data_IF_595068826577
#
_entry.id   IF_595068826577
#
_cell.length_a   1.000
_cell.length_b   1.000
_cell.length_c   1.000
_cell.angle_alpha   90.00
_cell.angle_beta   90.00
_cell.angle_gamma   90.00
#
_symmetry.space_group_name_H-M   'P 1'
#
loop_
_entity.id
_entity.type
_entity.pdbx_description
1 polymer ?
#
# COMPACT_ATOMS: atom_id res chain seq x y z
N UNK A 1 13.60 68.94 -15.04
CA UNK A 1 14.65 69.65 -15.47
C UNK A 1 15.54 67.95 -15.72
N UNK A 2 15.20 67.44 -16.70
CA UNK A 2 15.39 66.22 -17.82
C UNK A 2 16.71 65.65 -17.44
N UNK A 3 17.19 64.40 -17.47
CA UNK A 3 17.85 63.93 -18.85
C UNK A 3 18.45 62.58 -17.35
N UNK A 4 17.86 60.81 -17.61
CA UNK A 4 18.30 60.22 -18.87
C UNK A 4 19.16 59.65 -19.00
N UNK A 5 19.42 58.31 -19.19
CA UNK A 5 19.85 56.56 -19.42
C UNK A 5 20.05 56.07 -18.51
N UNK A 6 19.19 54.80 -18.91
CA UNK A 6 18.98 53.26 -19.67
C UNK A 6 20.54 52.60 -19.16
N UNK A 7 20.23 51.68 -18.80
CA UNK A 7 19.58 50.35 -19.72
C UNK A 7 20.04 48.58 -18.97
N UNK A 8 18.83 47.74 -19.62
CA UNK A 8 18.70 46.39 -19.54
C UNK A 8 19.36 45.66 -18.44
N UNK A 9 18.25 44.39 -18.19
CA UNK A 9 18.94 43.54 -17.77
C UNK A 9 17.66 42.63 -17.46
N UNK A 10 16.57 41.98 -18.31
CA UNK A 10 15.85 40.61 -18.35
C UNK A 10 15.97 40.05 -17.45
N UNK A 11 16.15 39.23 -16.41
CA UNK A 11 15.63 37.68 -16.05
C UNK A 11 15.14 36.98 -15.43
N UNK A 12 14.25 36.14 -15.99
CA UNK A 12 13.05 35.33 -16.00
C UNK A 12 12.60 35.04 -15.05
N UNK A 13 11.65 35.40 -13.97
CA UNK A 13 10.90 34.89 -13.13
C UNK A 13 10.46 33.49 -13.61
N UNK A 14 11.65 32.11 -13.16
CA UNK A 14 11.14 30.61 -13.72
C UNK A 14 9.95 30.41 -12.58
N UNK A 15 8.71 30.50 -13.13
CA UNK A 15 7.73 29.44 -12.39
C UNK A 15 8.06 28.02 -11.99
N UNK A 16 8.85 27.69 -10.95
CA UNK A 16 8.86 26.32 -10.82
C UNK A 16 7.25 25.81 -10.29
N UNK A 17 6.74 25.31 -11.90
CA UNK A 17 5.22 24.19 -12.07
C UNK A 17 5.14 23.28 -11.11
N UNK A 18 5.10 22.97 -10.08
CA UNK A 18 5.19 21.73 -9.30
C UNK A 18 4.29 20.36 -10.26
N UNK A 19 4.91 19.94 -10.38
CA UNK A 19 4.18 18.73 -11.09
C UNK A 19 3.69 17.98 -10.34
N UNK A 20 1.83 17.73 -10.38
CA UNK A 20 1.61 17.26 -9.61
C UNK A 20 2.02 15.65 -10.10
N UNK A 21 2.33 15.54 -9.22
CA UNK A 21 2.71 13.56 -8.94
C UNK A 21 1.00 13.01 -8.90
N UNK A 22 1.05 12.49 -10.16
CA UNK A 22 -0.28 11.66 -10.03
C UNK A 22 -0.66 10.86 -8.70
N UNK A 23 -0.93 10.93 -7.82
CA UNK A 23 -0.63 10.12 -6.91
C UNK A 23 -1.62 8.48 -7.81
N UNK A 24 -1.43 7.31 -7.69
CA UNK A 24 -1.88 6.41 -8.16
C UNK A 24 -2.86 6.20 -6.70
N UNK A 25 -4.28 5.78 -6.81
CA UNK A 25 -5.04 5.48 -6.02
C UNK A 25 -3.79 4.11 -5.15
N UNK A 26 -3.22 3.24 -5.88
CA UNK A 26 -2.60 2.60 -5.24
C UNK A 26 -1.42 2.71 -4.17
N UNK A 27 -1.11 4.53 -4.33
CA UNK A 27 0.16 4.42 -3.56
C UNK A 27 -0.56 5.24 -2.12
N UNK A 28 -1.46 6.15 -2.24
CA UNK A 28 -2.20 6.17 -1.03
C UNK A 28 -2.59 5.17 -0.48
N UNK A 29 -2.93 3.45 -0.73
CA UNK A 29 -3.19 2.62 0.32
C UNK A 29 -2.11 2.30 0.61
N UNK A 30 -1.07 2.22 0.21
CA UNK A 30 0.74 2.14 0.90
C UNK A 30 0.62 2.79 1.85
N UNK A 31 0.42 3.78 1.88
CA UNK A 31 0.77 4.83 2.31
C UNK A 31 -0.22 5.40 3.61
N UNK A 32 -1.24 4.74 3.68
CA UNK A 32 -2.37 4.97 4.45
C UNK A 32 -2.38 3.74 5.71
N UNK A 33 -2.04 2.22 4.82
CA UNK A 33 -1.46 0.80 5.43
C UNK A 33 -0.08 1.55 6.04
N UNK A 34 0.75 2.33 5.68
CA UNK A 34 2.16 2.61 6.56
C UNK A 34 2.29 3.78 7.91
N UNK A 35 0.82 4.83 7.95
CA UNK A 35 0.84 5.54 8.60
C UNK A 35 0.25 4.78 9.47
N UNK A 36 -1.11 3.22 9.76
CA UNK A 36 -1.81 2.31 10.42
C UNK A 36 -0.38 1.83 11.33
N UNK A 37 0.77 1.23 10.73
CA UNK A 37 1.51 0.78 11.38
C UNK A 37 2.38 1.79 12.39
N UNK A 38 2.85 3.21 11.87
CA UNK A 38 3.17 4.08 12.87
C UNK A 38 2.16 4.58 14.52
N UNK A 39 0.92 4.12 13.91
CA UNK A 39 0.26 4.46 15.36
C UNK A 39 0.03 2.94 15.98
N UNK A 40 0.36 2.17 15.08
CA UNK A 40 0.78 0.71 16.25
C UNK A 40 2.05 0.57 16.84
N UNK A 41 3.04 1.52 16.31
CA UNK A 41 4.12 1.30 17.29
C UNK A 41 3.99 2.45 18.33
N UNK A 42 3.93 3.65 17.80
CA UNK A 42 3.23 4.90 18.62
C UNK A 42 2.65 4.12 20.07
N UNK A 43 1.71 3.60 19.86
CA UNK A 43 0.64 2.95 20.84
C UNK A 43 1.68 2.11 21.70
N UNK A 44 2.47 0.96 21.25
CA UNK A 44 3.48 0.31 21.68
C UNK A 44 4.37 0.74 22.84
N UNK A 45 5.31 2.28 22.03
CA UNK A 45 5.68 3.23 22.90
C UNK A 45 4.97 3.74 24.23
N UNK A 46 3.94 4.13 24.11
CA UNK A 46 3.76 5.23 25.15
C UNK A 46 3.27 3.51 26.02
N UNK A 47 3.00 2.62 26.10
CA UNK A 47 2.47 1.19 26.78
C UNK A 47 3.80 0.97 27.32
N UNK A 48 5.18 1.26 27.10
CA UNK A 48 6.44 0.84 27.42
C UNK A 48 6.56 2.25 27.99
N UNK A 49 5.59 3.31 28.08
CA UNK A 49 6.04 4.40 29.04
C UNK A 49 6.85 5.36 28.51
N UNK A 50 7.26 5.41 27.19
CA UNK A 50 7.67 6.84 26.24
C UNK A 50 7.30 7.72 26.53
N UNK A 51 7.28 9.02 26.75
CA UNK A 51 7.12 10.28 26.61
C UNK A 51 7.02 10.75 25.55
N UNK A 52 8.48 10.40 24.39
CA UNK A 52 8.48 11.08 23.34
C UNK A 52 9.46 10.02 22.73
N UNK A 53 9.38 10.14 21.38
CA UNK A 53 10.56 9.58 20.47
C UNK A 53 11.02 10.00 18.96
N UNK A 54 11.86 9.94 18.62
CA UNK A 54 12.39 10.86 17.41
C UNK A 54 12.18 10.14 16.28
N UNK A 55 11.22 11.09 15.20
CA UNK A 55 10.95 10.27 14.09
C UNK A 55 11.05 9.53 13.83
N UNK A 56 12.29 9.65 12.95
CA UNK A 56 13.80 8.57 12.49
C UNK A 56 13.32 7.16 12.96
N UNK A 57 13.37 7.23 14.55
CA UNK A 57 13.22 5.98 15.06
C UNK A 57 12.13 5.16 14.90
N UNK A 58 11.02 6.14 15.21
CA UNK A 58 9.31 5.33 14.84
C UNK A 58 9.54 5.14 13.15
N UNK A 59 9.94 6.02 12.48
CA UNK A 59 9.71 5.09 10.98
C UNK A 59 10.55 3.90 10.77
N UNK A 60 11.74 4.05 11.51
CA UNK A 60 12.80 2.71 11.23
C UNK A 60 11.29 1.25 11.80
N UNK A 61 11.56 1.36 13.54
CA UNK A 61 10.63 0.27 14.00
C UNK A 61 9.44 0.46 13.13
N UNK A 62 8.99 1.08 12.22
CA UNK A 62 7.89 0.51 11.38
C UNK A 62 8.11 0.06 10.01
N UNK A 63 9.82 -0.10 9.88
CA UNK A 63 10.12 -0.56 8.90
C UNK A 63 10.52 -1.95 8.81
N UNK A 64 11.12 -2.19 10.56
CA UNK A 64 11.21 -3.28 11.18
C UNK A 64 10.01 -4.25 11.41
N UNK A 65 9.06 -3.58 11.83
CA UNK A 65 7.91 -4.03 12.16
C UNK A 65 7.45 -4.49 10.65
N UNK A 66 6.81 -4.06 9.92
CA UNK A 66 6.48 -4.62 8.54
C UNK A 66 7.73 -5.99 7.78
N UNK A 67 9.03 -5.72 8.04
CA UNK A 67 9.62 -6.87 7.79
C UNK A 67 9.10 -7.76 8.20
N UNK A 68 9.39 -8.08 9.32
CA UNK A 68 8.80 -9.13 10.56
C UNK A 68 7.87 -9.53 10.13
N UNK A 69 6.80 -9.24 9.90
CA UNK A 69 5.34 -9.55 9.77
C UNK A 69 5.59 -10.48 8.41
N UNK A 70 6.29 -9.46 7.23
CA UNK A 70 6.60 -10.26 6.18
C UNK A 70 7.37 -11.88 6.48
N UNK A 71 8.10 -11.53 7.23
CA UNK A 71 9.13 -12.71 7.21
C UNK A 71 8.47 -14.13 7.99
N UNK A 72 7.84 -13.81 9.15
CA UNK A 72 6.59 -14.95 9.40
C UNK A 72 5.95 -15.35 8.56
N UNK A 73 5.42 -14.81 7.67
CA UNK A 73 4.27 -14.55 6.62
C UNK A 73 5.40 -15.74 5.35
N UNK A 74 6.86 -15.30 4.98
CA UNK A 74 7.80 -16.25 4.19
C UNK A 74 8.08 -17.46 4.65
N UNK A 75 8.18 -17.80 6.02
CA UNK A 75 8.77 -19.07 7.06
C UNK A 75 7.35 -19.83 7.15
N UNK A 76 6.56 -19.08 7.56
CA UNK A 76 5.46 -19.89 7.54
C UNK A 76 4.56 -20.55 6.33
N UNK A 77 4.87 -20.33 5.02
CA UNK A 77 4.94 -20.24 3.77
C UNK A 77 5.59 -21.65 3.83
N UNK A 78 6.91 -21.30 3.48
CA UNK A 78 7.81 -22.73 3.41
C UNK A 78 7.56 -23.82 4.24
N UNK A 79 7.21 -23.54 5.57
CA UNK A 79 6.87 -24.54 6.78
C UNK A 79 5.75 -25.29 5.98
N UNK A 80 4.96 -24.53 5.68
CA UNK A 80 3.48 -25.60 4.99
C UNK A 80 3.27 -26.14 3.94
N UNK A 81 4.75 -25.67 2.79
CA UNK A 81 5.21 -26.34 1.29
C UNK A 81 5.67 -27.27 1.86
N UNK A 82 6.31 -27.75 2.91
CA UNK A 82 6.89 -28.67 3.32
C UNK A 82 5.59 -30.06 3.66
N UNK A 83 4.55 -29.61 3.95
CA UNK A 83 3.62 -30.62 4.66
C UNK A 83 2.79 -30.59 3.60
N UNK A 84 2.66 -30.08 1.74
CA UNK A 84 2.35 -30.33 0.63
C UNK A 84 1.09 -29.77 1.22
N UNK A 85 0.25 -28.38 1.76
CA UNK A 85 -0.70 -27.54 1.88
C UNK A 85 -0.50 -26.54 1.77
N UNK A 86 -1.35 -26.16 1.55
CA UNK A 86 -1.18 -24.25 1.28
C UNK A 86 -1.42 -23.56 1.91
N UNK A 87 -2.55 -24.21 2.97
CA UNK A 87 -3.34 -23.51 4.05
C UNK A 87 -2.50 -23.90 5.84
N UNK A 88 -1.67 -22.71 6.28
CA UNK A 88 -1.01 -22.55 7.39
C UNK A 88 -2.20 -23.15 8.63
N UNK A 89 -2.18 -23.76 9.39
CA UNK A 89 -2.51 -23.61 10.53
C UNK A 89 -2.01 -23.78 11.88
N UNK A 90 -2.69 -23.93 12.99
CA UNK A 90 -2.07 -22.27 13.86
C UNK A 90 -0.63 -23.17 14.56
N UNK A 91 -1.34 -24.34 14.55
CA UNK A 91 0.74 -25.21 14.69
C UNK A 91 1.80 -24.95 14.23
N UNK A 92 1.66 -24.69 12.56
CA UNK A 92 2.56 -24.04 11.37
C UNK A 92 3.15 -22.76 11.83
N UNK A 93 1.83 -22.00 12.62
CA UNK A 93 2.81 -20.38 13.08
C UNK A 93 3.13 -20.54 14.24
N UNK A 94 2.82 -21.53 15.34
CA UNK A 94 3.43 -21.33 16.78
C UNK A 94 5.08 -22.17 16.39
N UNK A 95 5.43 -22.88 15.27
CA UNK A 95 6.57 -23.79 15.24
C UNK A 95 7.16 -22.56 14.37
N UNK A 96 6.75 -22.25 13.47
CA UNK A 96 7.32 -21.29 12.67
C UNK A 96 7.42 -19.85 13.77
N UNK A 97 7.26 -19.08 14.74
CA UNK A 97 7.20 -18.59 15.80
C UNK A 97 8.93 -18.96 16.79
N UNK A 98 8.76 -20.26 17.34
CA UNK A 98 9.55 -21.14 17.45
C UNK A 98 11.26 -20.91 16.83
N UNK A 99 10.81 -21.29 15.65
CA UNK A 99 11.98 -21.25 14.47
C UNK A 99 12.91 -20.00 14.35
N UNK A 100 11.93 -18.69 14.55
CA UNK A 100 12.77 -17.58 14.70
C UNK A 100 13.01 -16.66 16.16
N UNK A 101 12.93 -18.04 17.44
CA UNK A 101 14.08 -17.67 18.32
C UNK A 101 12.30 -17.27 19.19
N UNK A 102 11.22 -17.32 19.16
CA UNK A 102 10.12 -16.05 19.94
C UNK A 102 9.94 -17.50 21.21
N UNK A 103 9.72 -16.72 22.10
CA UNK A 103 8.74 -17.29 23.24
C UNK A 103 7.53 -17.35 23.32
N UNK A 104 6.90 -18.57 22.86
CA UNK A 104 4.90 -18.35 22.34
C UNK A 104 4.71 -18.44 24.21
N UNK A 105 5.41 -18.97 24.91
CA UNK A 105 4.33 -19.13 26.31
C UNK A 105 4.30 -17.92 26.73
N UNK A 106 4.84 -17.08 26.82
CA UNK A 106 4.63 -15.48 26.86
C UNK A 106 3.41 -14.76 26.29
N UNK A 107 3.24 -15.46 25.04
CA UNK A 107 1.89 -14.57 24.23
C UNK A 107 0.86 -14.86 25.31
N UNK A 108 0.10 -15.86 25.91
CA UNK A 108 -1.49 -15.55 26.75
C UNK A 108 -1.02 -14.33 28.12
N UNK A 109 0.18 -14.57 28.92
CA UNK A 109 0.16 -13.01 29.15
C UNK A 109 0.15 -11.43 29.05
N UNK A 110 1.01 -11.50 27.64
CA UNK A 110 1.36 -10.27 26.82
C UNK A 110 -0.23 -9.74 26.39
N UNK A 111 -1.20 -11.16 25.94
CA UNK A 111 -2.47 -11.11 25.43
C UNK A 111 -3.36 -10.27 26.14
N UNK A 112 -3.40 -10.53 27.57
CA UNK A 112 -4.09 -10.01 28.84
C UNK A 112 -3.91 -9.16 29.40
N UNK A 113 -2.80 -8.27 28.72
CA UNK A 113 -1.89 -7.01 29.59
C UNK A 113 -3.13 -5.81 29.45
N UNK A 114 -3.27 -4.93 30.86
CA UNK A 114 -4.75 -4.15 31.05
C UNK A 114 -3.97 -3.04 30.36
N UNK A 115 -2.97 -2.53 29.79
CA UNK A 115 -2.72 -1.33 28.93
C UNK A 115 -3.04 -1.74 27.20
N UNK A 116 -4.07 -2.38 26.95
CA UNK A 116 -4.19 -2.55 25.48
C UNK A 116 -4.89 -1.55 24.93
N UNK A 117 -4.13 -0.25 24.33
CA UNK A 117 -4.53 0.23 23.55
C UNK A 117 -5.20 -0.06 22.06
N UNK A 118 -6.30 -0.02 21.67
CA UNK A 118 -7.49 -0.45 20.73
C UNK A 118 -6.91 0.40 19.63
N UNK A 119 -6.23 0.07 18.75
CA UNK A 119 -6.13 1.03 17.19
C UNK A 119 -7.89 0.48 16.25
N UNK A 120 -8.04 1.59 16.80
CA UNK A 120 -8.62 1.63 15.42
C UNK A 120 -8.89 1.35 14.33
N UNK A 121 -9.72 0.29 13.43
CA UNK A 121 -9.28 0.20 12.30
C UNK A 121 -9.38 1.04 11.19
N UNK A 122 -8.55 1.06 10.38
CA UNK A 122 -8.16 1.75 9.14
C UNK A 122 -9.47 1.51 8.63
N UNK A 123 -10.00 3.06 8.10
CA UNK A 123 -10.97 2.84 7.02
C UNK A 123 -10.99 2.07 5.75
N UNK A 124 -12.03 0.80 5.77
CA UNK A 124 -12.25 0.06 4.98
C UNK A 124 -11.99 1.10 3.15
N UNK A 125 -11.21 1.23 2.20
CA UNK A 125 -10.89 1.80 1.28
C UNK A 125 -11.84 0.69 0.19
N UNK A 126 -12.83 1.34 -0.37
CA UNK A 126 -13.26 0.76 -1.37
C UNK A 126 -11.92 0.37 -2.20
N UNK A 127 -12.09 -0.31 -3.42
CA UNK A 127 -11.35 -1.07 -4.40
C UNK A 127 -11.75 0.43 -5.54
N UNK A 128 -10.64 0.58 -6.01
CA UNK A 128 -10.93 1.93 -7.01
C UNK A 128 -11.96 0.93 -8.08
N UNK A 129 -13.52 1.90 -8.42
CA UNK A 129 -14.05 1.19 -9.67
C UNK A 129 -13.60 1.31 -10.61
N UNK A 130 -13.34 0.75 -11.72
CA UNK A 130 -12.93 0.86 -12.56
C UNK A 130 -14.12 1.43 -13.77
N UNK A 131 -13.68 2.46 -13.62
CA UNK A 131 -14.90 3.26 -14.38
C UNK A 131 -15.54 2.37 -15.39
N UNK A 132 -16.59 2.00 -16.32
CA UNK A 132 -16.82 1.69 -17.34
C UNK A 132 -16.78 2.20 -18.03
N UNK A 133 -16.14 1.81 -19.22
CA UNK A 133 -15.65 2.09 -20.24
C UNK A 133 -17.12 3.02 -21.41
N UNK A 134 -17.45 3.89 -21.71
CA UNK A 134 -18.68 4.58 -22.51
C UNK A 134 -18.37 3.97 -23.84
N UNK A 135 -19.23 2.53 -23.68
CA UNK A 135 -20.22 2.01 -25.03
C UNK A 135 -20.26 2.92 -26.00
N UNK A 136 -19.92 3.52 -26.84
CA UNK A 136 -20.31 4.17 -28.20
C UNK A 136 -20.35 3.65 -29.32
N UNK A 137 -21.19 2.69 -29.46
CA UNK A 137 -21.59 1.77 -30.78
C UNK A 137 -22.23 0.11 -30.22
N UNK A 138 -22.57 -0.95 -31.65
CA UNK A 138 -22.38 -2.32 -31.05
C UNK A 138 -21.23 -2.32 -31.57
N UNK A 139 -21.23 -3.36 -30.17
CA UNK A 139 -19.42 -4.25 -30.29
C UNK A 139 -20.04 -5.28 -31.72
N UNK A 140 -18.35 -5.43 -32.38
CA UNK A 140 -19.00 -6.44 -33.28
C UNK A 140 -18.64 -8.21 -33.00
N UNK A 141 -19.71 -9.40 -33.21
CA UNK A 141 -19.65 -10.01 -32.68
C UNK A 141 -18.10 -10.87 -33.28
N UNK A 142 -17.80 -11.24 -32.32
CA UNK A 142 -16.64 -12.12 -32.73
C UNK A 142 -16.82 -13.11 -34.35
N UNK A 143 -15.63 -13.03 -35.40
CA UNK A 143 -15.76 -13.91 -36.48
C UNK A 143 -15.66 -15.08 -36.17
N UNK A 144 -15.98 -16.05 -37.57
CA UNK A 144 -16.00 -17.32 -36.95
C UNK A 144 -14.83 -18.56 -36.40
N UNK A 145 -14.00 -17.86 -36.72
CA UNK A 145 -12.40 -18.41 -36.44
C UNK A 145 -12.26 -17.91 -34.81
N UNK A 146 -12.64 -17.21 -34.38
CA UNK A 146 -12.86 -16.50 -32.70
C UNK A 146 -13.67 -17.31 -32.03
N UNK A 147 -13.33 -18.19 -30.91
CA UNK A 147 -14.56 -18.58 -29.84
C UNK A 147 -15.47 -17.40 -29.54
N UNK A 148 -16.21 -17.58 -29.15
CA UNK A 148 -17.25 -16.72 -28.27
C UNK A 148 -17.12 -16.71 -26.75
N UNK A 149 -16.10 -17.65 -26.32
CA UNK A 149 -15.78 -17.16 -24.70
C UNK A 149 -14.66 -16.57 -24.50
N UNK A 150 -14.10 -16.00 -25.76
CA UNK A 150 -13.01 -14.97 -25.67
C UNK A 150 -13.58 -13.22 -25.26
N UNK A 151 -13.36 -12.34 -25.13
CA UNK A 151 -13.47 -11.17 -24.28
C UNK A 151 -14.10 -10.51 -25.69
N UNK A 152 -14.98 -9.62 -25.71
CA UNK A 152 -15.76 -8.83 -26.50
C UNK A 152 -14.47 -7.98 -27.25
N UNK A 153 -14.34 -7.46 -28.48
CA UNK A 153 -13.62 -6.67 -29.62
C UNK A 153 -13.89 -5.44 -28.15
N UNK A 154 -13.27 -4.47 -28.55
CA UNK A 154 -13.10 -3.18 -27.88
C UNK A 154 -14.00 -2.41 -28.84
N UNK A 155 -14.51 -1.57 -28.46
CA UNK A 155 -15.34 -0.52 -29.29
C UNK A 155 -15.21 0.10 -30.60
N UNK A 156 -15.71 0.05 -31.97
CA UNK A 156 -15.43 0.56 -32.68
C UNK A 156 -14.74 1.93 -32.75
N UNK A 157 -15.30 3.22 -32.06
CA UNK A 157 -14.47 4.28 -31.68
C UNK A 157 -13.13 4.73 -31.22
N UNK A 158 -12.83 3.05 -30.46
CA UNK A 158 -11.06 2.73 -30.08
C UNK A 158 -9.93 2.44 -31.50
N UNK A 159 -10.72 1.62 -32.32
CA UNK A 159 -10.02 1.38 -33.60
C UNK A 159 -9.94 1.97 -35.01
N UNK A 160 -11.43 2.97 -34.90
CA UNK A 160 -11.69 3.35 -36.40
C UNK A 160 -11.10 4.89 -36.08
N UNK A 161 -11.01 5.72 -36.86
CA UNK A 161 -10.28 6.71 -36.84
C UNK A 161 -11.89 7.95 -37.74
N UNK A 162 -12.27 7.99 -36.40
CA UNK A 162 -13.49 9.18 -36.93
C UNK A 162 -12.93 10.37 -37.57
N UNK A 163 -13.37 10.72 -39.02
CA UNK A 163 -13.02 12.04 -39.48
C UNK A 163 -13.23 13.47 -38.56
#
# INVERSE_FOLDING_TARGET
MADAAATAGAGASGTRSGSKQSTNPADNYHLARRRTLQVVVSSLLTEAGFESAEKASVETLTEMLQSYISEIGRSAKSYCEHTARTQPTLSDIVVTLVEMGFNVDTLPAYAKRSQRMVITAPPVTNQPVTPKALTAGQNRPHPPHIPSHFPEFPDPHTYIKTP
#
